data_IF_874204133202
#
_entry.id   IF_874204133202
#
_cell.length_a   1.000
_cell.length_b   1.000
_cell.length_c   1.000
_cell.angle_alpha   90.00
_cell.angle_beta   90.00
_cell.angle_gamma   90.00
#
_symmetry.space_group_name_H-M   'P 1'
#
loop_
_entity.id
_entity.type
_entity.pdbx_description
1 polymer ?
#
# COMPACT_ATOMS: atom_id res chain seq x y z
N UNK A 1 13.36 -6.82 -5.40
CA UNK A 1 13.55 -7.17 -4.10
C UNK A 1 14.31 -5.62 -3.40
N UNK A 2 13.71 -5.63 -2.44
CA UNK A 2 14.20 -4.59 -1.36
C UNK A 2 15.83 -4.10 -1.56
N UNK A 3 16.95 -3.36 -1.56
CA UNK A 3 15.65 -1.87 -1.49
C UNK A 3 15.68 -1.85 -4.05
N UNK A 4 14.56 -1.27 -3.94
CA UNK A 4 13.99 -1.24 -5.48
C UNK A 4 15.12 -0.26 -5.91
N UNK A 5 15.57 -0.52 -7.29
CA UNK A 5 16.28 0.32 -7.99
C UNK A 5 15.74 0.83 -9.41
N UNK A 6 14.60 0.39 -9.75
CA UNK A 6 13.36 0.74 -10.72
C UNK A 6 12.07 1.03 -10.14
N UNK A 7 11.17 2.25 -10.56
CA UNK A 7 9.70 1.86 -10.06
C UNK A 7 8.77 1.65 -10.93
N UNK A 8 8.44 0.99 -10.86
CA UNK A 8 7.02 0.37 -11.83
C UNK A 8 6.20 1.61 -12.73
N UNK A 9 6.09 2.07 -11.96
CA UNK A 9 4.99 3.63 -12.18
C UNK A 9 3.50 3.50 -12.61
N UNK A 10 3.12 4.14 -12.82
CA UNK A 10 1.58 3.48 -13.16
C UNK A 10 1.04 2.99 -14.25
N UNK A 11 2.07 3.41 -15.52
CA UNK A 11 1.83 2.59 -16.65
C UNK A 11 2.32 1.32 -16.34
N UNK A 12 2.94 1.23 -15.50
CA UNK A 12 3.36 -0.28 -15.52
C UNK A 12 2.06 -1.38 -14.89
N UNK A 13 1.48 -0.83 -13.89
CA UNK A 13 0.73 -0.99 -13.18
C UNK A 13 -0.73 -1.48 -13.54
N UNK A 14 -1.16 -0.45 -14.42
CA UNK A 14 -1.92 -0.38 -15.08
C UNK A 14 -1.86 -1.63 -16.45
N UNK A 15 -1.00 -1.78 -17.05
CA UNK A 15 -0.16 -3.10 -17.73
C UNK A 15 -0.47 -4.12 -17.37
N UNK A 16 -0.24 -4.58 -16.13
CA UNK A 16 -0.16 -5.73 -15.21
C UNK A 16 -1.91 -6.08 -14.66
N UNK A 17 -2.85 -4.84 -14.64
CA UNK A 17 -3.66 -5.05 -14.59
C UNK A 17 -4.77 -5.69 -15.78
N UNK A 18 -4.76 -4.90 -16.99
CA UNK A 18 -5.31 -5.28 -18.18
C UNK A 18 -4.74 -6.46 -18.54
N UNK A 19 -3.29 -7.15 -18.56
CA UNK A 19 -3.18 -8.40 -18.57
C UNK A 19 -3.64 -9.65 -17.82
N UNK A 20 -3.91 -9.41 -16.84
CA UNK A 20 -4.46 -10.18 -15.10
C UNK A 20 -6.06 -10.33 -15.44
N UNK A 21 -6.83 -9.21 -16.09
CA UNK A 21 -8.02 -9.41 -16.71
C UNK A 21 -8.21 -10.51 -18.06
N UNK A 22 -7.42 -10.07 -18.85
CA UNK A 22 -7.53 -10.79 -20.19
C UNK A 22 -7.16 -12.16 -19.32
N UNK A 23 -6.05 -12.86 -19.09
CA UNK A 23 -5.61 -13.93 -18.42
C UNK A 23 -6.95 -14.71 -17.76
N UNK A 24 -7.71 -14.07 -16.84
CA UNK A 24 -8.61 -14.19 -16.08
C UNK A 24 -10.10 -14.73 -16.82
N UNK A 25 -10.23 -13.93 -17.84
CA UNK A 25 -11.39 -14.14 -19.06
C UNK A 25 -11.18 -15.56 -19.93
N UNK A 26 -10.24 -15.34 -20.42
CA UNK A 26 -9.50 -16.16 -21.61
C UNK A 26 -9.74 -17.60 -20.56
N UNK A 27 -9.51 -18.16 -18.84
CA UNK A 27 -9.00 -18.73 -18.53
C UNK A 27 -10.49 -20.05 -18.16
N UNK A 28 -11.25 -18.48 -17.74
CA UNK A 28 -12.76 -19.05 -17.95
C UNK A 28 -13.70 -19.35 -18.83
N UNK A 29 -13.14 -19.06 -19.83
CA UNK A 29 -14.28 -19.36 -21.66
C UNK A 29 -13.93 -20.66 -21.55
N UNK A 30 -12.27 -21.16 -21.22
CA UNK A 30 -11.84 -22.60 -22.22
C UNK A 30 -12.47 -23.76 -21.51
N UNK A 31 -13.76 -23.90 -20.58
CA UNK A 31 -14.20 -25.30 -20.25
C UNK A 31 -14.64 -25.98 -20.97
N UNK A 32 -14.03 -27.47 -21.15
CA UNK A 32 -14.37 -28.50 -21.92
C UNK A 32 -15.53 -29.07 -21.70
N UNK A 33 -16.32 -28.98 -21.10
CA UNK A 33 -17.39 -29.53 -20.38
C UNK A 33 -18.61 -28.87 -20.60
N UNK A 34 -19.52 -29.43 -21.57
CA UNK A 34 -21.06 -27.99 -21.66
C UNK A 34 -21.61 -28.58 -20.05
N UNK A 35 -22.41 -27.61 -19.50
CA UNK A 35 -23.14 -28.00 -18.07
C UNK A 35 -23.92 -28.94 -18.78
N UNK A 36 -24.68 -30.06 -17.48
CA UNK A 36 -24.99 -30.63 -17.53
C UNK A 36 -26.83 -29.91 -16.85
N UNK A 37 -27.96 -30.14 -17.49
CA UNK A 37 -29.01 -29.62 -16.46
C UNK A 37 -29.14 -30.12 -15.20
N UNK A 38 -29.42 -29.00 -14.50
CA UNK A 38 -29.57 -29.14 -13.12
C UNK A 38 -28.01 -29.31 -12.80
N UNK A 39 -26.81 -29.16 -12.84
CA UNK A 39 -25.43 -29.33 -12.71
C UNK A 39 -25.30 -27.79 -12.02
N UNK A 40 -24.95 -27.18 -10.84
CA UNK A 40 -24.75 -25.99 -10.90
C UNK A 40 -22.91 -25.64 -10.48
N UNK A 41 -22.53 -27.25 -10.25
CA UNK A 41 -20.96 -27.14 -10.28
C UNK A 41 -19.77 -25.98 -11.38
N UNK A 42 -21.06 -26.54 -12.28
CA UNK A 42 -19.75 -25.88 -13.73
C UNK A 42 -20.13 -24.07 -14.01
N UNK A 43 -21.24 -23.67 -13.87
CA UNK A 43 -21.92 -22.33 -13.79
C UNK A 43 -20.82 -21.32 -12.61
N UNK A 44 -20.53 -22.35 -11.73
CA UNK A 44 -20.04 -21.28 -10.18
C UNK A 44 -18.82 -21.67 -10.44
N UNK A 45 -17.97 -23.00 -10.85
CA UNK A 45 -16.73 -22.56 -10.92
C UNK A 45 -15.99 -21.60 -11.67
N UNK A 46 -16.82 -21.16 -12.71
CA UNK A 46 -16.08 -20.04 -13.69
C UNK A 46 -16.27 -18.74 -13.39
N UNK A 47 -17.06 -18.44 -12.20
CA UNK A 47 -17.36 -17.44 -11.45
C UNK A 47 -16.40 -17.51 -9.72
N UNK A 48 -16.25 -18.87 -9.57
CA UNK A 48 -15.73 -18.92 -8.04
C UNK A 48 -13.85 -19.11 -8.17
N UNK A 49 -13.34 -19.41 -10.04
CA UNK A 49 -11.86 -19.57 -9.74
C UNK A 49 -11.26 -18.18 -9.66
N UNK A 50 -12.04 -17.16 -10.67
CA UNK A 50 -11.21 -16.02 -10.99
C UNK A 50 -11.89 -15.40 -9.58
N UNK A 51 -12.24 -15.44 -9.20
CA UNK A 51 -12.48 -14.30 -7.51
C UNK A 51 -11.28 -15.33 -6.48
N UNK A 52 -11.26 -16.41 -6.62
CA UNK A 52 -10.07 -17.07 -5.82
C UNK A 52 -8.85 -16.21 -6.40
N UNK A 53 -8.41 -16.12 -7.59
CA UNK A 53 -7.20 -16.11 -8.20
C UNK A 53 -7.09 -14.72 -8.04
N UNK A 54 -7.86 -13.91 -7.79
CA UNK A 54 -8.11 -12.00 -7.98
C UNK A 54 -7.99 -11.94 -6.18
N UNK A 55 -8.44 -13.12 -5.09
CA UNK A 55 -8.66 -12.84 -4.13
C UNK A 55 -8.14 -11.59 -2.94
N UNK A 56 -6.53 -12.01 -2.95
CA UNK A 56 -5.49 -11.11 -3.03
C UNK A 56 -5.82 -9.60 -3.02
N UNK A 57 -5.59 -9.23 -4.30
CA UNK A 57 -5.81 -7.94 -5.00
C UNK A 57 -7.13 -7.47 -4.49
N UNK A 58 -8.25 -8.32 -4.57
CA UNK A 58 -10.16 -7.98 -4.31
C UNK A 58 -10.28 -7.61 -2.39
N UNK A 59 -9.03 -8.22 -1.85
CA UNK A 59 -9.36 -8.73 -0.36
C UNK A 59 -8.07 -6.88 -0.09
N UNK A 60 -7.18 -6.96 -0.32
CA UNK A 60 -6.44 -5.43 -0.57
C UNK A 60 -7.33 -3.99 -0.56
N UNK A 61 -7.89 -4.10 -1.69
CA UNK A 61 -8.99 -3.18 -1.96
C UNK A 61 -10.14 -3.31 -1.02
N UNK A 62 -11.17 -4.10 -1.01
CA UNK A 62 -11.72 -4.13 -0.01
C UNK A 62 -11.48 -3.70 1.22
N UNK A 63 -10.34 -4.43 2.10
CA UNK A 63 -9.69 -4.32 3.28
C UNK A 63 -9.05 -2.22 3.75
N UNK A 64 -9.15 -2.09 2.56
CA UNK A 64 -8.72 -0.31 2.51
C UNK A 64 -10.19 0.49 2.31
N UNK A 65 -11.68 -0.18 1.19
CA UNK A 65 -12.34 0.42 1.62
C UNK A 65 -13.41 0.58 2.77
N UNK A 66 -13.25 -0.76 3.67
CA UNK A 66 -14.46 -1.18 4.73
C UNK A 66 -13.26 -0.27 6.09
N UNK A 67 -12.20 0.13 6.10
CA UNK A 67 -11.38 0.80 7.07
C UNK A 67 -11.64 2.20 7.10
N UNK A 68 -11.58 2.72 5.34
CA UNK A 68 -12.11 3.90 4.65
C UNK A 68 -13.31 4.06 5.90
N UNK A 69 -14.71 3.74 5.20
CA UNK A 69 -16.00 3.83 5.50
C UNK A 69 -15.93 3.91 6.91
N UNK A 70 -15.53 3.10 7.96
CA UNK A 70 -14.96 3.13 9.48
C UNK A 70 -14.54 4.20 9.86
N UNK A 71 -13.53 4.66 9.28
CA UNK A 71 -13.34 5.98 9.67
C UNK A 71 -14.12 7.09 9.31
N UNK A 72 -15.26 7.04 8.86
CA UNK A 72 -16.10 8.44 8.02
C UNK A 72 -14.96 9.21 6.86
N UNK A 73 -14.40 8.18 6.43
CA UNK A 73 -13.07 9.13 5.10
C UNK A 73 -14.21 8.98 3.54
N UNK A 74 -14.42 9.47 2.67
CA UNK A 74 -15.14 9.27 1.56
C UNK A 74 -14.09 8.33 0.46
N UNK A 75 -15.03 7.64 -0.03
CA UNK A 75 -14.78 6.48 -0.82
C UNK A 75 -13.27 6.71 -1.74
N UNK A 76 -13.32 8.41 -2.61
CA UNK A 76 -12.30 9.21 -3.06
C UNK A 76 -11.03 9.63 -2.39
N UNK A 77 -10.52 9.54 -0.94
CA UNK A 77 -9.78 10.18 -0.28
C UNK A 77 -8.01 9.78 -0.63
N UNK A 78 -7.19 10.06 -0.27
CA UNK A 78 -5.69 9.08 -0.68
C UNK A 78 -5.67 8.48 0.66
N UNK A 79 -5.81 7.17 0.87
CA UNK A 79 -5.70 6.00 1.72
C UNK A 79 -3.96 5.68 1.59
N UNK A 80 -3.12 5.92 2.46
CA UNK A 80 -2.11 5.70 2.11
C UNK A 80 -1.17 3.74 2.49
N UNK A 81 -2.31 3.33 3.56
CA UNK A 81 -1.93 2.69 4.21
C UNK A 81 -2.29 1.12 3.91
N UNK A 82 -1.49 0.60 2.89
CA UNK A 82 -1.92 -0.84 2.34
C UNK A 82 -1.16 -2.00 3.28
N UNK A 83 -2.03 -2.75 2.65
CA UNK A 83 -1.58 -4.27 4.10
C UNK A 83 0.02 -4.38 4.16
N UNK A 84 1.27 -4.19 3.18
CA UNK A 84 2.85 -4.31 3.91
C UNK A 84 2.64 -2.92 4.78
N UNK A 85 2.45 -1.56 4.78
CA UNK A 85 2.46 -0.90 5.84
C UNK A 85 1.94 -0.88 7.22
N UNK A 86 0.69 -1.74 7.16
CA UNK A 86 0.33 -2.42 8.22
C UNK A 86 1.07 -3.69 9.04
N UNK A 87 1.61 -4.63 8.20
CA UNK A 87 2.51 -5.42 8.45
C UNK A 87 3.86 -4.96 9.16
N UNK A 88 4.31 -4.02 8.44
CA UNK A 88 5.46 -3.13 9.37
C UNK A 88 5.11 -2.17 10.54
N UNK A 89 3.50 -1.70 10.44
CA UNK A 89 3.41 -1.30 12.19
C UNK A 89 2.98 -2.21 13.22
N UNK A 90 2.71 -3.67 12.65
CA UNK A 90 2.42 -4.89 13.75
C UNK A 90 4.04 -5.42 13.20
N UNK A 91 5.15 -4.85 12.84
CA UNK A 91 6.58 -5.37 13.71
C UNK A 91 6.84 -6.08 12.76
N UNK A 92 6.62 -6.20 11.56
CA UNK A 92 7.37 -6.92 10.92
C UNK A 92 8.50 -5.99 9.66
N UNK A 93 9.56 -6.75 9.30
CA UNK A 93 10.90 -5.57 8.25
C UNK A 93 9.67 -5.65 7.33
N UNK A 94 10.05 -4.21 6.35
CA UNK A 94 9.68 -4.31 5.24
C UNK A 94 10.19 -5.73 3.88
N UNK A 95 11.15 -6.43 4.09
CA UNK A 95 11.51 -7.47 3.33
C UNK A 95 10.40 -8.57 3.86
N UNK A 96 10.51 -8.25 5.09
CA UNK A 96 9.14 -10.11 5.72
C UNK A 96 7.57 -9.61 5.44
N UNK A 97 7.48 -8.23 5.58
CA UNK A 97 6.00 -7.93 4.50
C UNK A 97 5.73 -8.00 3.05
N UNK A 98 6.53 -8.01 2.82
CA UNK A 98 6.68 -8.27 1.05
C UNK A 98 6.51 -9.81 0.96
N UNK A 99 7.37 -10.62 1.60
CA UNK A 99 7.55 -11.75 1.50
C UNK A 99 6.33 -12.39 1.83
N UNK A 100 5.79 -12.15 2.78
CA UNK A 100 3.61 -12.63 3.63
C UNK A 100 3.30 -12.86 2.82
N UNK A 101 3.28 -11.45 2.10
CA UNK A 101 1.98 -11.06 0.77
C UNK A 101 2.26 -12.09 -0.16
N UNK A 102 3.36 -12.54 -0.32
CA UNK A 102 3.72 -13.22 -1.87
C UNK A 102 3.25 -14.81 -1.26
N UNK A 103 3.75 -15.30 -0.14
CA UNK A 103 3.32 -16.65 0.37
C UNK A 103 1.56 -16.19 0.66
N UNK A 104 0.64 -15.71 1.23
CA UNK A 104 -0.88 -15.35 0.80
C UNK A 104 -1.20 -15.31 -0.43
N UNK A 105 -0.62 -14.26 -1.21
CA UNK A 105 -0.98 -14.62 -2.73
C UNK A 105 -0.96 -16.17 -3.50
N UNK A 106 0.42 -16.58 -3.23
CA UNK A 106 0.50 -17.85 -3.46
C UNK A 106 -0.31 -18.82 -3.31
N UNK A 107 -0.69 -18.88 -1.95
CA UNK A 107 -1.57 -19.43 -1.22
C UNK A 107 -2.96 -20.10 -1.67
N UNK A 108 -3.42 -18.64 -1.72
CA UNK A 108 -5.03 -18.21 -2.15
C UNK A 108 -4.60 -18.58 -3.70
N UNK A 109 -4.12 -18.08 -4.46
CA UNK A 109 -4.41 -18.41 -6.35
C UNK A 109 -3.72 -20.40 -6.34
N UNK A 110 -2.83 -20.63 -5.33
CA UNK A 110 -2.67 -22.31 -5.68
C UNK A 110 -3.48 -23.18 -5.27
N UNK A 111 -4.26 -22.53 -4.38
CA UNK A 111 -5.68 -23.46 -3.58
C UNK A 111 -6.69 -23.46 -4.96
N UNK A 112 -6.92 -22.27 -5.61
CA UNK A 112 -7.45 -22.19 -6.71
C UNK A 112 -7.36 -23.20 -8.05
N UNK A 113 -6.03 -23.13 -8.23
CA UNK A 113 -5.33 -24.21 -9.00
C UNK A 113 -5.16 -25.55 -8.75
N UNK A 114 -5.42 -26.22 -7.39
CA UNK A 114 -4.95 -27.38 -6.86
C UNK A 114 -7.01 -27.88 -6.59
N UNK A 115 -7.71 -27.28 -6.52
CA UNK A 115 -8.89 -27.77 -7.11
C UNK A 115 -9.09 -28.27 -8.06
N UNK A 116 -8.43 -28.09 -9.20
CA UNK A 116 -8.70 -28.37 -10.41
C UNK A 116 -8.10 -29.93 -10.72
N UNK A 117 -7.19 -29.72 -9.59
CA UNK A 117 -5.63 -30.81 -10.45
C UNK A 117 -5.21 -32.23 -9.03
N UNK A 118 -6.40 -32.15 -8.19
CA UNK A 118 -5.85 -32.77 -7.03
C UNK A 118 -7.18 -32.94 -6.31
N UNK A 119 -6.88 -34.07 -5.79
CA UNK A 119 -8.09 -34.77 -4.80
C UNK A 119 -8.48 -33.45 -3.98
N UNK A 120 -9.30 -33.07 -3.67
CA UNK A 120 -10.39 -32.13 -2.86
C UNK A 120 -9.88 -32.44 -1.57
N UNK A 121 -9.81 -33.61 -0.79
CA UNK A 121 -9.67 -33.57 0.40
C UNK A 121 -8.09 -33.63 0.85
N UNK A 122 -7.42 -33.50 0.26
CA UNK A 122 -5.61 -33.48 0.41
C UNK A 122 -4.88 -31.90 0.25
N UNK A 123 -6.08 -31.19 -0.82
CA UNK A 123 -5.88 -29.52 -1.51
C UNK A 123 -6.32 -28.83 0.21
N UNK A 124 -7.71 -29.41 0.50
CA UNK A 124 -8.17 -28.64 1.83
C UNK A 124 -7.19 -28.95 2.86
N UNK A 125 -6.84 -29.86 3.32
CA UNK A 125 -5.97 -30.34 4.41
C UNK A 125 -4.65 -29.42 4.31
N UNK A 126 -4.22 -29.55 2.89
CA UNK A 126 -2.90 -28.34 2.79
C UNK A 126 -2.56 -27.19 2.94
N UNK A 127 -4.23 -26.53 2.31
CA UNK A 127 -4.73 -25.61 2.62
C UNK A 127 -4.80 -25.02 4.26
N UNK A 128 -5.62 -25.76 4.51
CA UNK A 128 -5.74 -25.45 6.03
C UNK A 128 -4.73 -25.09 6.94
N UNK A 129 -3.44 -25.92 6.79
CA UNK A 129 -2.16 -26.51 7.49
C UNK A 129 -1.43 -24.80 7.11
N UNK A 130 -1.47 -24.46 5.68
CA UNK A 130 -0.61 -23.56 5.23
C UNK A 130 -1.06 -22.09 5.83
N UNK A 131 -2.29 -21.80 5.78
CA UNK A 131 -3.58 -20.86 6.25
C UNK A 131 -2.90 -20.81 7.69
N UNK A 132 -3.40 -21.51 8.63
CA UNK A 132 -2.29 -21.59 9.82
C UNK A 132 -1.39 -21.39 9.86
N UNK A 133 -0.24 -21.84 9.46
CA UNK A 133 1.00 -21.72 9.58
C UNK A 133 1.60 -20.36 8.96
N UNK A 134 0.55 -19.27 7.99
CA UNK A 134 0.74 -18.17 7.72
C UNK A 134 0.15 -17.00 8.43
N UNK A 135 -0.73 -17.62 9.39
CA UNK A 135 -1.43 -16.74 10.36
C UNK A 135 -0.56 -16.50 11.11
N UNK A 136 -0.15 -17.43 11.62
CA UNK A 136 0.57 -17.69 13.22
C UNK A 136 1.97 -16.58 12.91
N UNK A 137 2.34 -17.12 11.56
CA UNK A 137 3.95 -15.86 11.19
C UNK A 137 3.45 -14.60 11.55
N UNK A 138 2.12 -14.01 10.68
CA UNK A 138 1.61 -12.69 10.97
C UNK A 138 1.46 -12.39 11.73
N UNK A 139 0.55 -13.20 12.77
CA UNK A 139 0.64 -12.85 14.43
C UNK A 139 1.82 -12.91 15.66
N UNK A 140 2.89 -13.56 15.11
CA UNK A 140 4.27 -13.47 15.65
C UNK A 140 4.56 -12.54 16.06
N UNK A 141 5.24 -11.21 15.31
CA UNK A 141 5.39 -10.11 16.38
C UNK A 141 4.41 -8.98 17.49
N UNK A 142 2.99 -9.52 16.53
CA UNK A 142 2.21 -8.40 17.56
C UNK A 142 2.53 -9.44 19.13
N UNK A 143 2.54 -10.71 18.97
CA UNK A 143 2.29 -11.59 20.55
C UNK A 143 3.78 -11.54 21.11
N UNK A 144 4.81 -11.10 20.40
CA UNK A 144 6.25 -11.06 20.92
C UNK A 144 6.08 -9.45 21.50
N UNK A 145 5.56 -8.27 21.09
CA UNK A 145 5.32 -7.09 21.46
C UNK A 145 4.88 -7.11 22.54
N UNK A 146 3.74 -7.87 23.24
CA UNK A 146 3.11 -8.10 24.47
C UNK A 146 3.86 -8.90 25.47
N UNK A 147 4.47 -9.86 24.96
CA UNK A 147 5.60 -9.72 25.99
C UNK A 147 6.83 -9.13 26.44
N UNK A 148 7.11 -8.56 25.78
CA UNK A 148 8.20 -7.35 26.21
C UNK A 148 7.67 -6.05 26.72
N UNK A 149 6.59 -5.84 26.70
CA UNK A 149 6.13 -4.78 26.95
C UNK A 149 5.31 -4.29 28.33
N UNK A 150 5.37 -5.71 29.22
CA UNK A 150 5.41 -5.71 30.72
C UNK A 150 6.67 -5.65 31.32
N UNK A 151 7.56 -5.59 30.48
CA UNK A 151 9.44 -5.01 31.16
C UNK A 151 9.75 -3.98 30.97
N UNK A 152 8.73 -2.89 30.52
CA UNK A 152 9.16 -1.25 31.13
C UNK A 152 8.91 -0.65 32.30
N UNK A 153 9.75 -0.90 33.41
CA UNK A 153 9.41 -0.36 34.51
C UNK A 153 9.76 1.25 34.25
N UNK A 154 8.27 1.89 34.84
CA UNK A 154 8.14 3.30 34.50
C UNK A 154 9.47 4.21 35.09
N UNK A 155 10.42 4.19 34.28
CA UNK A 155 11.35 5.11 34.72
C UNK A 155 11.14 6.46 35.49
N UNK A 156 11.08 6.13 37.13
CA UNK A 156 11.04 7.54 38.35
C UNK A 156 10.43 9.14 37.85
N UNK A 157 9.56 9.18 37.89
CA UNK A 157 9.00 10.66 38.62
C UNK A 157 10.53 11.19 39.34
N UNK A 158 11.11 12.01 39.10
CA UNK A 158 12.30 12.43 39.75
C UNK A 158 11.75 14.34 39.70
N UNK A 159 11.05 14.56 39.77
CA UNK A 159 11.21 16.24 40.49
C UNK A 159 12.36 16.81 40.38
N UNK A 160 11.33 18.41 39.92
CA UNK A 160 11.85 19.98 39.84
C UNK A 160 13.26 19.79 39.56
N UNK A 161 13.45 20.38 38.49
CA UNK A 161 14.04 22.17 38.09
C UNK A 161 13.29 21.99 37.28
N UNK A 162 12.33 23.59 37.76
CA UNK A 162 12.47 25.03 36.38
C UNK A 162 13.19 25.10 35.48
N UNK A 163 12.70 24.36 34.05
CA UNK A 163 13.39 25.55 33.25
C UNK A 163 12.78 26.88 33.10
N UNK A 164 12.68 27.67 33.59
CA UNK A 164 12.17 29.14 32.98
C UNK A 164 12.53 29.47 31.57
N UNK A 165 11.88 29.98 30.76
CA UNK A 165 11.78 30.32 29.71
C UNK A 165 12.53 31.49 29.77
N UNK A 166 13.81 31.57 28.84
CA UNK A 166 14.08 32.57 28.57
C UNK A 166 13.94 33.22 27.46
N UNK A 167 13.04 34.48 27.49
CA UNK A 167 12.46 35.47 27.01
C UNK A 167 13.80 35.95 26.17
N UNK A 168 13.60 35.65 24.94
CA UNK A 168 14.65 36.17 23.95
C UNK A 168 14.80 38.08 23.93
N UNK A 169 15.78 38.50 24.56
CA UNK A 169 15.39 39.91 24.23
C UNK A 169 14.94 40.37 22.87
N UNK A 170 14.09 41.06 22.80
CA UNK A 170 13.31 41.83 21.69
C UNK A 170 14.25 42.94 21.27
N UNK A 171 15.30 42.29 20.41
CA UNK A 171 16.38 43.68 19.62
C UNK A 171 15.20 45.02 19.20
N UNK A 172 15.18 46.49 20.08
CA UNK A 172 14.47 47.01 19.22
C UNK A 172 15.09 47.38 18.33
N UNK A 173 14.16 47.82 17.15
CA UNK A 173 14.16 48.12 16.04
C UNK A 173 14.64 49.17 15.59
N UNK A 174 15.56 49.33 15.48
CA UNK A 174 16.38 51.09 14.71
C UNK A 174 15.41 51.90 14.19
N UNK A 175 15.11 53.04 14.36
CA UNK A 175 14.44 53.99 13.45
C UNK A 175 15.56 54.56 13.18
N UNK A 176 15.34 54.41 11.59
CA UNK A 176 16.29 55.02 10.35
C UNK A 176 17.31 55.18 9.57
N UNK A 177 16.79 53.99 8.90
CA UNK A 177 17.03 53.10 7.21
C UNK A 177 16.37 53.74 6.44
N UNK A 178 16.58 55.03 6.22
CA UNK A 178 15.76 55.57 4.21
C UNK A 178 16.41 54.28 3.65
N UNK A 179 15.10 53.50 3.23
CA UNK A 179 15.04 52.87 1.76
C UNK A 179 15.84 53.78 0.69
N UNK A 180 17.66 53.36 0.53
CA UNK A 180 17.65 53.42 -0.90
C UNK A 180 17.10 52.84 -1.86
N UNK A 181 16.47 53.64 -2.80
CA UNK A 181 16.14 53.16 -4.19
C UNK A 181 16.83 51.68 -4.94
N UNK A 182 16.19 51.00 -5.13
CA UNK A 182 16.82 49.80 -6.04
C UNK A 182 17.64 50.36 -7.44
N UNK A 183 18.72 49.82 -7.58
CA UNK A 183 19.51 50.90 -8.98
C UNK A 183 18.89 50.56 -9.73
N UNK A 184 18.44 51.66 -11.12
CA UNK A 184 17.74 51.34 -12.09
C UNK A 184 18.07 50.23 -12.57
N UNK A 185 17.53 49.06 -13.43
CA UNK A 185 17.76 48.26 -14.51
C UNK A 185 18.59 48.94 -16.00
N UNK A 186 19.54 48.39 -16.86
CA UNK A 186 20.19 48.99 -17.87
C UNK A 186 19.63 49.30 -18.58
N UNK A 187 19.25 50.58 -19.40
CA UNK A 187 18.95 51.04 -20.50
C UNK A 187 18.34 50.61 -21.33
N UNK A 188 17.07 50.07 -21.91
CA UNK A 188 16.63 49.87 -23.02
C UNK A 188 17.20 49.54 -24.43
N UNK A 189 18.44 49.07 -24.83
CA UNK A 189 19.00 49.13 -25.96
C UNK A 189 18.23 48.59 -27.31
N UNK A 190 17.24 49.20 -27.43
CA UNK A 190 16.25 49.03 -28.83
C UNK A 190 15.69 50.63 -29.08
N UNK A 191 15.55 51.31 -28.30
CA UNK A 191 15.07 53.03 -28.88
C UNK A 191 16.35 53.91 -30.19
N UNK A 192 17.28 52.80 -31.32
CA UNK A 192 17.89 53.55 -32.01
C UNK A 192 17.47 53.06 -33.14
N UNK A 193 16.60 51.91 -33.61
CA UNK A 193 16.62 51.72 -35.28
C UNK A 193 16.09 52.80 -36.23
N UNK A 194 16.47 53.63 -37.23
CA UNK A 194 15.65 54.26 -38.04
C UNK A 194 14.68 53.92 -38.80
N UNK A 195 14.07 54.78 -39.26
CA UNK A 195 12.69 54.80 -39.91
C UNK A 195 12.76 54.22 -41.25
N UNK A 196 12.44 53.42 -42.02
CA UNK A 196 11.93 53.44 -43.71
C UNK A 196 13.23 53.08 -44.54
N UNK A 197 13.14 52.94 -46.05
CA UNK A 197 12.13 53.13 -46.79
C UNK A 197 12.26 52.54 -48.39
N UNK A 198 12.02 52.33 -49.30
CA UNK A 198 10.53 52.16 -49.54
C UNK A 198 10.09 50.85 -49.65
#
# INVERSE_FOLDING_TARGET
>A
FFPARIFMGDTGSMLLGILLAIATISGVGNNPRPPSPGELAAPLALVVVPLLVLAVPILDVVLAIIRRTWRGQGIGHADKEHLHHRLMEIGHGHRQAVLLMYLWSALISGCGLAIGLIDGRFVVGLILVGAVALFSATAFPRLARRRNGEHEVPARDNGSKQHEPVIGSIVPAEPGRSREPAPEGPPDATSGLPPAAP
#
